data_IF_085332118053
#
_entry.id   IF_085332118053
#
_cell.length_a   1.000
_cell.length_b   1.000
_cell.length_c   1.000
_cell.angle_alpha   90.00
_cell.angle_beta   90.00
_cell.angle_gamma   90.00
#
_symmetry.space_group_name_H-M   'P 1'
#
loop_
_entity.id
_entity.type
_entity.pdbx_description
1 polymer ?
#
# COMPACT_ATOMS: atom_id res chain seq x y z
N UNK A 1 -16.72 -13.32 2.76
CA UNK A 1 -17.20 -12.84 4.10
C UNK A 1 -16.50 -10.97 3.83
N UNK A 2 -17.61 -10.31 4.03
CA UNK A 2 -17.26 -8.77 4.20
C UNK A 2 -15.98 -8.49 4.46
N UNK A 3 -14.54 -8.20 4.59
CA UNK A 3 -14.03 -7.85 5.36
C UNK A 3 -12.44 -8.66 5.64
N UNK A 4 -13.05 -10.04 5.20
CA UNK A 4 -11.64 -10.99 5.22
C UNK A 4 -10.94 -11.74 4.05
N UNK A 5 -10.57 -10.45 3.19
CA UNK A 5 -9.56 -10.30 2.26
C UNK A 5 -8.28 -10.26 3.04
N UNK A 6 -7.53 -10.64 2.17
CA UNK A 6 -6.05 -11.06 2.45
C UNK A 6 -5.30 -10.29 0.88
N UNK A 7 -3.92 -10.09 1.20
CA UNK A 7 -3.19 -9.80 0.21
C UNK A 7 -1.82 -10.34 0.43
N UNK A 8 -1.02 -10.78 -0.59
CA UNK A 8 0.33 -11.37 -0.26
C UNK A 8 0.94 -11.34 -1.63
N UNK A 9 2.38 -9.91 -1.21
CA UNK A 9 3.01 -9.79 -2.04
C UNK A 9 3.70 -10.58 -3.24
N UNK A 10 4.19 -11.93 -2.39
CA UNK A 10 4.79 -12.99 -3.53
C UNK A 10 4.61 -14.21 -3.67
N UNK A 11 2.81 -14.19 -3.85
CA UNK A 11 1.76 -14.98 -4.77
C UNK A 11 0.64 -13.88 -5.42
N UNK A 12 1.25 -12.96 -5.35
CA UNK A 12 0.79 -12.11 -6.89
C UNK A 12 -0.75 -11.35 -6.36
N UNK A 13 -0.29 -10.27 -5.02
CA UNK A 13 -1.58 -9.90 -4.29
C UNK A 13 -2.62 -10.23 -3.93
N UNK A 14 -3.83 -9.86 -4.11
CA UNK A 14 -5.09 -10.67 -3.59
C UNK A 14 -5.36 -11.77 -3.52
N UNK A 15 -5.61 -12.58 -2.53
CA UNK A 15 -5.63 -14.34 -2.21
C UNK A 15 -7.14 -13.89 -1.66
N UNK A 16 -7.89 -15.28 -2.30
CA UNK A 16 -9.76 -15.79 -2.06
C UNK A 16 -9.34 -16.39 -0.42
N UNK A 17 -10.42 -16.79 0.18
CA UNK A 17 -10.46 -17.24 0.95
C UNK A 17 -10.22 -18.70 1.04
N UNK A 18 -10.45 -19.34 0.05
CA UNK A 18 -10.03 -20.74 -0.23
C UNK A 18 -8.58 -20.78 -0.90
N UNK A 19 -7.73 -19.61 -0.93
CA UNK A 19 -6.73 -19.44 -1.59
C UNK A 19 -5.75 -19.33 0.23
N UNK A 20 -4.94 -20.83 0.32
CA UNK A 20 -3.93 -20.69 1.00
C UNK A 20 -3.08 -21.16 1.22
N UNK A 21 -1.92 -20.71 -0.11
CA UNK A 21 -0.36 -20.92 -0.41
C UNK A 21 0.22 -21.28 1.01
N UNK A 22 1.19 -22.35 1.40
CA UNK A 22 2.16 -22.76 2.46
C UNK A 22 2.71 -21.21 2.50
N UNK A 23 3.57 -21.03 1.79
CA UNK A 23 4.61 -19.71 1.56
C UNK A 23 4.59 -18.43 1.59
N UNK A 24 2.88 -18.40 1.17
CA UNK A 24 2.28 -16.61 1.17
C UNK A 24 2.41 -15.90 2.67
N UNK A 25 3.73 -14.58 2.26
CA UNK A 25 3.00 -13.47 3.20
C UNK A 25 1.80 -13.07 3.31
N UNK A 26 0.95 -13.53 4.24
CA UNK A 26 -0.38 -13.34 4.38
C UNK A 26 -0.84 -11.64 5.26
N UNK A 27 -0.87 -10.68 4.59
CA UNK A 27 -1.91 -9.39 5.04
C UNK A 27 -3.12 -9.16 4.76
N UNK A 28 -3.58 -8.47 6.33
CA UNK A 28 -5.05 -8.28 6.19
C UNK A 28 -4.77 -7.14 5.19
N UNK A 29 -6.21 -7.02 4.52
CA UNK A 29 -7.03 -5.81 3.46
C UNK A 29 -8.04 -5.56 3.77
N UNK A 30 -8.28 -4.37 3.94
CA UNK A 30 -9.46 -3.73 4.35
C UNK A 30 -10.54 -3.79 2.67
N UNK A 31 -11.72 -4.36 2.63
CA UNK A 31 -12.09 -3.92 1.77
C UNK A 31 -12.37 -2.50 0.60
N UNK A 32 -12.28 -1.30 1.91
CA UNK A 32 -12.09 -0.06 1.11
C UNK A 32 -10.46 -0.09 0.40
N UNK A 33 -9.50 -0.53 1.08
CA UNK A 33 -7.93 -0.77 0.66
C UNK A 33 -8.35 -1.65 -1.10
N UNK A 34 -8.96 -2.34 -1.19
CA UNK A 34 -9.24 -3.32 -2.01
C UNK A 34 -9.86 -2.44 -2.72
N UNK A 35 -11.19 -1.77 -2.64
CA UNK A 35 -11.74 -0.94 -3.77
C UNK A 35 -10.98 -0.13 -4.58
N UNK A 36 -9.95 0.55 -3.71
CA UNK A 36 -9.17 2.00 -4.14
C UNK A 36 -7.78 1.02 -4.74
N UNK A 37 -7.67 0.00 -4.50
CA UNK A 37 -6.93 -0.83 -5.76
C UNK A 37 -7.40 -0.87 -7.20
N UNK A 38 -8.49 -1.73 -7.15
CA UNK A 38 -9.18 -1.92 -8.42
C UNK A 38 -9.54 -0.62 -9.12
N UNK A 39 -9.59 -0.10 -8.25
CA UNK A 39 -9.70 2.00 -9.36
C UNK A 39 -8.99 2.12 -9.47
N UNK A 40 -7.73 1.94 -8.96
CA UNK A 40 -6.07 2.76 -9.67
C UNK A 40 -5.90 1.54 -10.50
N UNK A 41 -5.86 0.75 -10.61
CA UNK A 41 -5.64 -0.99 -11.60
C UNK A 41 -6.55 -0.38 -13.14
N UNK A 42 -7.67 -0.12 -12.48
CA UNK A 42 -8.73 0.24 -13.91
C UNK A 42 -9.23 1.70 -14.69
N UNK A 43 -8.22 2.68 -13.76
CA UNK A 43 -8.53 3.82 -14.05
C UNK A 43 -7.75 4.28 -14.78
N UNK A 44 -7.12 5.59 -15.21
CA UNK A 44 -6.61 6.45 -16.16
C UNK A 44 -5.86 7.15 -14.53
N UNK A 45 -4.57 7.77 -14.30
CA UNK A 45 -3.93 8.10 -13.29
C UNK A 45 -4.94 9.48 -13.11
N UNK A 46 -5.15 10.36 -14.27
CA UNK A 46 -5.90 11.89 -14.01
C UNK A 46 -7.28 11.62 -13.29
N UNK A 47 -7.85 10.36 -13.35
CA UNK A 47 -9.27 9.97 -12.50
C UNK A 47 -8.87 9.16 -11.09
N UNK A 48 -8.17 8.74 -11.33
CA UNK A 48 -7.40 8.06 -9.74
C UNK A 48 -7.25 9.12 -9.21
N UNK A 49 -6.61 10.06 -9.44
CA UNK A 49 -5.98 11.29 -8.60
C UNK A 49 -7.20 11.70 -7.63
N UNK A 50 -8.17 11.62 -7.77
CA UNK A 50 -9.47 12.94 -7.88
C UNK A 50 -10.14 12.25 -6.20
N UNK A 51 -9.32 10.56 -6.57
CA UNK A 51 -10.44 10.29 -5.01
C UNK A 51 -9.62 10.38 -3.83
N UNK A 52 -10.70 11.09 -3.13
CA UNK A 52 -10.20 11.47 -1.38
C UNK A 52 -10.26 10.00 -0.84
N UNK A 53 -8.91 10.08 -0.36
CA UNK A 53 -8.75 8.82 1.07
C UNK A 53 -8.35 9.40 2.45
N UNK A 54 -9.19 9.16 3.50
CA UNK A 54 -8.34 9.26 4.51
C UNK A 54 -7.19 8.32 5.23
N UNK A 55 -6.69 9.55 6.31
CA UNK A 55 -5.19 9.04 6.90
C UNK A 55 -5.22 7.01 6.68
N UNK A 56 -6.33 7.04 7.46
CA UNK A 56 -6.15 5.32 7.93
C UNK A 56 -6.06 4.36 6.72
N UNK A 57 -6.96 4.78 5.52
CA UNK A 57 -6.90 4.22 4.32
C UNK A 57 -5.72 4.37 3.82
N UNK A 58 -4.71 5.87 3.60
CA UNK A 58 -3.80 6.08 2.83
C UNK A 58 -2.36 5.43 3.56
N UNK A 59 -2.63 5.14 5.17
CA UNK A 59 -1.15 4.74 6.07
C UNK A 59 -1.42 2.66 4.85
N UNK A 60 -2.67 2.29 5.57
CA UNK A 60 -2.81 0.91 5.22
C UNK A 60 -2.80 0.59 3.52
N UNK A 61 -2.73 1.47 2.73
CA UNK A 61 -2.51 1.15 0.82
C UNK A 61 -0.68 1.72 0.83
N UNK A 62 -0.27 2.38 1.52
CA UNK A 62 1.24 3.05 1.60
C UNK A 62 1.81 1.36 2.50
N UNK A 63 1.53 0.84 3.16
CA UNK A 63 2.34 0.24 3.90
C UNK A 63 2.45 -1.13 3.05
N UNK A 64 1.16 -1.25 2.41
CA UNK A 64 1.02 -2.40 1.19
C UNK A 64 1.75 -1.84 -0.24
N UNK A 65 1.94 -0.68 -0.64
CA UNK A 65 2.50 -0.74 -1.69
C UNK A 65 4.14 -0.90 -1.56
N UNK A 66 4.87 -0.31 -0.34
CA UNK A 66 5.91 -0.42 -0.08
C UNK A 66 6.37 -1.52 0.44
N UNK A 67 5.56 -2.67 1.05
CA UNK A 67 5.72 -3.69 0.84
C UNK A 67 6.68 -5.01 -0.24
N UNK A 68 5.04 -4.77 -1.38
CA UNK A 68 4.70 -5.04 -2.50
C UNK A 68 6.42 -4.70 -3.47
N UNK A 69 6.56 -3.41 -3.09
CA UNK A 69 7.98 -2.85 -4.25
C UNK A 69 9.32 -3.56 -3.79
N UNK A 70 9.03 -2.94 -1.99
CA UNK A 70 10.49 -3.96 -1.61
C UNK A 70 10.23 -5.30 -2.06
N UNK A 71 9.57 -5.95 -1.91
CA UNK A 71 9.80 -7.41 -1.86
C UNK A 71 9.86 -7.93 -3.94
N UNK A 72 9.10 -7.24 -4.24
CA UNK A 72 9.65 -7.33 -6.12
C UNK A 72 11.42 -6.36 -6.64
N UNK A 73 11.76 -5.48 -5.51
CA UNK A 73 12.70 -5.36 -5.85
C UNK A 73 14.14 -5.89 -5.35
N UNK A 74 13.93 -6.58 -4.30
CA UNK A 74 14.67 -7.41 -3.54
C UNK A 74 16.29 -6.35 -2.86
N UNK A 75 15.50 -4.89 -2.61
CA UNK A 75 16.27 -4.47 -1.68
C UNK A 75 15.18 -3.22 -1.47
N UNK A 76 15.87 -2.93 -0.44
CA UNK A 76 15.32 -1.42 0.36
C UNK A 76 15.52 -0.20 -0.62
N UNK A 77 13.82 0.33 -0.59
CA UNK A 77 13.49 2.19 -1.77
C UNK A 77 14.29 2.58 -1.54
N UNK A 78 15.57 3.24 -1.06
CA UNK A 78 16.49 4.43 -0.73
C UNK A 78 15.66 5.64 -1.22
N UNK A 79 15.19 5.78 -1.71
CA UNK A 79 14.45 6.84 -2.04
C UNK A 79 13.23 7.23 -1.41
N UNK A 80 12.49 5.70 -0.73
CA UNK A 80 11.32 5.96 -0.19
C UNK A 80 11.59 6.47 1.79
N UNK A 81 12.64 5.94 1.62
CA UNK A 81 13.34 5.70 3.45
C UNK A 81 13.88 7.66 3.53
N UNK A 82 14.39 7.97 2.48
CA UNK A 82 14.52 9.27 2.14
C UNK A 82 13.33 10.33 2.46
N UNK A 83 12.44 9.86 1.45
CA UNK A 83 10.89 10.72 1.64
C UNK A 83 10.38 10.28 2.75
N UNK A 84 10.16 9.71 3.44
CA UNK A 84 9.61 9.41 5.30
C UNK A 84 10.55 10.23 6.04
N UNK A 85 11.89 10.32 5.78
CA UNK A 85 12.73 11.51 6.91
C UNK A 85 12.26 12.52 6.42
N UNK A 86 12.02 13.22 5.59
CA UNK A 86 11.26 14.56 4.99
C UNK A 86 10.23 14.77 4.95
N UNK A 87 9.30 14.02 5.23
CA UNK A 87 8.08 14.47 5.60
C UNK A 87 7.82 14.23 7.37
N UNK A 88 8.76 13.27 8.01
CA UNK A 88 8.92 13.52 9.11
C UNK A 88 9.61 14.22 10.37
N UNK A 89 10.32 15.31 9.06
CA UNK A 89 11.41 16.09 9.84
C UNK A 89 10.52 17.73 9.60
N UNK A 90 10.17 18.32 10.84
CA UNK A 90 9.99 19.54 10.74
C UNK A 90 10.69 20.40 10.71
N UNK A 91 10.07 21.43 9.90
CA UNK A 91 11.28 22.25 9.59
C UNK A 91 12.09 22.72 10.64
N UNK A 92 13.32 23.04 10.10
CA UNK A 92 14.15 23.52 11.62
C UNK A 92 13.45 25.18 11.65
N UNK A 93 13.66 25.18 13.11
CA UNK A 93 13.24 26.85 13.67
C UNK A 93 13.56 28.18 13.35
N UNK A 94 14.78 27.92 12.36
CA UNK A 94 15.29 28.87 11.78
C UNK A 94 14.99 29.83 10.63
N UNK A 95 13.66 29.39 10.24
CA UNK A 95 12.59 29.72 9.71
C UNK A 95 10.96 30.62 10.68
N UNK A 96 11.66 30.89 12.14
CA UNK A 96 10.64 31.52 12.24
C UNK A 96 10.67 32.83 13.18
#
# INVERSE_FOLDING_TARGET
>A
EPDAHRFSPNVGGTLCLDCSPDDAHLRPLSLRALKVLRLLDRSEISKACKLSVDESLADELRSLLSTTVGYWLGKEIRSNSFLDRLNNESLPEVYN
#
